data_IF_373424210368
#
_entry.id   IF_373424210368
#
_cell.length_a   1.000
_cell.length_b   1.000
_cell.length_c   1.000
_cell.angle_alpha   90.00
_cell.angle_beta   90.00
_cell.angle_gamma   90.00
#
_symmetry.space_group_name_H-M   'P 1'
#
loop_
_entity.id
_entity.type
_entity.pdbx_description
1 polymer ?
#
# COMPACT_ATOMS: atom_id res chain seq x y z
N UNK A 1 -2.10 -74.00 -41.34
CA UNK A 1 -0.93 -73.63 -40.67
C UNK A 1 -2.07 -72.07 -40.46
N UNK A 2 -2.87 -71.33 -39.84
CA UNK A 2 -2.76 -70.66 -38.93
C UNK A 2 -1.68 -69.30 -38.94
N UNK A 3 -2.22 -67.90 -39.29
CA UNK A 3 -1.59 -66.97 -38.84
C UNK A 3 -2.99 -65.47 -38.72
N UNK A 4 -3.17 -65.22 -37.24
CA UNK A 4 -3.46 -65.00 -36.84
C UNK A 4 -2.70 -63.34 -36.61
N UNK A 5 -3.00 -62.12 -37.45
CA UNK A 5 -2.69 -60.66 -36.94
C UNK A 5 -2.76 -60.20 -36.30
N UNK A 6 -2.19 -59.82 -34.79
CA UNK A 6 -2.78 -59.44 -33.66
C UNK A 6 -2.02 -57.71 -33.49
N UNK A 7 -2.62 -56.90 -33.69
CA UNK A 7 -2.02 -55.50 -33.78
C UNK A 7 -2.34 -54.78 -32.28
N UNK A 8 -1.34 -54.95 -31.42
CA UNK A 8 -1.36 -54.74 -30.41
C UNK A 8 -1.17 -53.06 -30.09
N UNK A 9 -1.88 -52.57 -29.59
CA UNK A 9 -1.87 -50.61 -30.08
C UNK A 9 -1.00 -50.16 -28.48
N UNK A 10 0.02 -50.17 -28.34
CA UNK A 10 0.67 -49.51 -27.12
C UNK A 10 0.37 -48.08 -27.29
N UNK A 11 -0.61 -48.05 -26.15
CA UNK A 11 -0.72 -46.70 -25.52
C UNK A 11 0.27 -46.19 -24.26
N UNK A 12 0.89 -45.41 -25.15
CA UNK A 12 2.19 -44.60 -24.94
C UNK A 12 1.92 -43.66 -23.72
N UNK A 13 1.59 -43.72 -22.11
CA UNK A 13 0.75 -42.48 -21.87
C UNK A 13 2.16 -41.19 -21.16
N UNK A 14 2.34 -40.39 -22.01
CA UNK A 14 3.39 -39.67 -21.25
C UNK A 14 2.47 -39.06 -20.24
N UNK A 15 3.26 -39.44 -19.12
CA UNK A 15 3.14 -38.45 -17.59
C UNK A 15 4.00 -37.44 -17.92
N UNK A 16 3.35 -35.91 -18.27
CA UNK A 16 3.97 -34.68 -17.89
C UNK A 16 4.69 -34.61 -16.78
N UNK A 17 5.69 -34.67 -15.95
CA UNK A 17 5.53 -34.45 -14.91
C UNK A 17 5.09 -32.51 -14.93
N UNK A 18 4.21 -32.59 -13.21
CA UNK A 18 3.87 -31.03 -13.13
C UNK A 18 5.13 -30.56 -12.17
N UNK A 19 5.86 -29.66 -12.78
CA UNK A 19 6.40 -28.69 -12.22
C UNK A 19 5.93 -28.15 -11.45
N UNK A 20 6.58 -28.34 -9.80
CA UNK A 20 5.90 -27.81 -8.91
C UNK A 20 6.25 -26.24 -8.94
N UNK A 21 4.37 -25.33 -9.36
CA UNK A 21 4.41 -23.96 -9.93
C UNK A 21 4.97 -23.33 -8.44
N UNK A 22 6.53 -23.13 -7.89
CA UNK A 22 6.38 -22.31 -6.31
C UNK A 22 5.48 -21.17 -6.01
N UNK A 23 4.53 -20.84 -6.03
CA UNK A 23 3.78 -19.86 -5.86
C UNK A 23 4.46 -18.95 -5.36
N UNK A 24 4.62 -17.91 -5.71
CA UNK A 24 5.21 -16.23 -5.06
C UNK A 24 4.62 -15.97 -3.78
N UNK A 25 5.36 -16.14 -2.32
CA UNK A 25 4.74 -15.79 -1.23
C UNK A 25 4.24 -13.79 -1.53
N UNK A 26 3.31 -14.07 -1.10
CA UNK A 26 2.83 -12.22 -1.15
C UNK A 26 3.66 -11.65 -0.10
N UNK A 27 4.25 -10.19 0.26
CA UNK A 27 4.91 -10.01 0.80
C UNK A 27 4.12 -8.27 0.83
N UNK A 28 3.72 -8.54 1.93
CA UNK A 28 2.77 -6.96 2.43
C UNK A 28 3.40 -5.72 2.39
N UNK A 29 3.05 -4.53 1.67
CA UNK A 29 4.32 -3.64 1.82
C UNK A 29 3.75 -2.50 2.62
N UNK A 30 2.31 -2.10 2.62
CA UNK A 30 1.43 -1.46 3.06
C UNK A 30 -0.22 -1.73 2.93
N UNK A 31 -0.82 -0.62 3.77
CA UNK A 31 -2.32 -1.41 3.57
C UNK A 31 -2.89 -1.27 2.00
N UNK A 32 -2.16 -1.32 1.15
CA UNK A 32 -2.96 -1.50 -0.08
C UNK A 32 -1.68 -1.84 -1.36
N UNK A 33 -0.98 -2.06 -1.13
CA UNK A 33 0.53 -2.12 -1.68
C UNK A 33 0.78 -4.06 -1.29
N UNK A 34 1.12 -5.03 -2.39
CA UNK A 34 1.69 -5.82 -1.75
C UNK A 34 2.56 -6.09 -3.37
N UNK A 35 3.64 -7.72 -2.80
CA UNK A 35 4.25 -8.08 -3.94
C UNK A 35 4.62 -9.62 -4.06
N UNK A 36 4.34 -10.09 -5.70
CA UNK A 36 4.40 -11.36 -5.90
C UNK A 36 5.48 -11.44 -6.73
N UNK A 37 6.68 -12.21 -6.18
CA UNK A 37 7.65 -12.57 -6.91
C UNK A 37 8.37 -10.96 -7.22
N UNK A 38 8.66 -10.40 -8.61
CA UNK A 38 9.67 -9.28 -8.85
C UNK A 38 8.60 -8.17 -9.14
N UNK A 39 7.44 -8.24 -9.26
CA UNK A 39 5.96 -7.17 -9.18
C UNK A 39 5.33 -6.68 -8.06
N UNK A 40 5.19 -5.43 -7.95
CA UNK A 40 4.55 -4.64 -7.32
C UNK A 40 3.37 -4.11 -7.16
N UNK A 41 2.23 -5.42 -6.86
CA UNK A 41 0.79 -4.27 -7.21
C UNK A 41 0.44 -3.35 -6.09
N UNK A 42 -0.06 -2.25 -6.61
CA UNK A 42 -1.08 -1.60 -5.93
C UNK A 42 -2.56 -2.42 -6.07
N UNK A 43 -3.14 -2.30 -5.04
CA UNK A 43 -4.35 -2.69 -5.04
C UNK A 43 -5.81 -2.15 -5.67
N UNK A 44 -6.30 -2.41 -6.29
CA UNK A 44 -7.29 -1.94 -7.64
C UNK A 44 -8.09 -1.05 -6.65
N UNK A 45 -8.93 0.25 -7.43
CA UNK A 45 -9.71 0.92 -6.80
C UNK A 45 -9.93 1.71 -5.07
N UNK A 46 -8.66 1.11 -4.42
CA UNK A 46 -8.80 1.65 -3.40
C UNK A 46 -7.45 2.42 -3.12
N UNK A 47 -7.78 3.29 -1.52
CA UNK A 47 -6.33 4.21 -0.94
C UNK A 47 -6.19 3.63 0.49
N UNK A 48 -5.04 3.40 0.98
CA UNK A 48 -4.80 3.18 2.56
C UNK A 48 -4.14 3.98 3.44
N UNK A 49 -4.10 4.29 4.32
CA UNK A 49 -3.14 4.98 5.21
C UNK A 49 -1.64 4.79 4.95
N UNK A 50 -0.57 5.23 4.41
CA UNK A 50 0.77 4.91 4.36
C UNK A 50 1.22 4.66 5.59
N UNK A 51 1.93 3.58 5.81
CA UNK A 51 2.97 3.53 6.88
C UNK A 51 3.17 4.50 8.26
N UNK A 52 3.38 5.27 7.88
CA UNK A 52 3.61 6.83 8.44
C UNK A 52 2.23 7.66 8.99
N UNK A 53 1.73 6.78 8.56
CA UNK A 53 0.14 7.87 8.89
C UNK A 53 -0.35 7.76 10.32
N UNK A 54 -0.87 8.56 10.93
CA UNK A 54 -1.14 9.02 12.44
C UNK A 54 -3.24 8.96 12.21
N UNK A 55 -3.08 8.35 13.05
CA UNK A 55 -4.93 8.86 13.21
C UNK A 55 -5.05 9.26 14.54
N UNK A 56 -6.08 9.83 14.99
CA UNK A 56 -7.08 9.69 16.01
C UNK A 56 -7.82 8.51 16.62
N UNK A 57 -7.99 7.64 17.25
CA UNK A 57 -9.17 6.76 17.71
C UNK A 57 -10.60 6.83 18.36
N UNK A 58 -11.42 6.39 18.98
CA UNK A 58 -12.62 6.70 19.27
C UNK A 58 -12.23 7.58 21.11
N UNK A 59 -10.91 7.13 21.54
CA UNK A 59 -10.84 7.86 22.89
C UNK A 59 -9.73 8.86 22.62
N UNK A 60 -9.92 9.79 21.37
CA UNK A 60 -8.65 10.80 20.94
C UNK A 60 -7.45 10.67 20.94
N UNK A 61 -7.20 8.97 20.93
CA UNK A 61 -5.98 9.44 21.50
C UNK A 61 -5.40 8.92 20.00
N UNK A 62 -3.68 9.27 19.49
CA UNK A 62 -3.33 9.18 18.75
C UNK A 62 -2.72 7.76 18.06
N UNK A 63 -2.83 6.89 17.11
CA UNK A 63 -2.86 5.37 16.89
C UNK A 63 -2.05 5.53 15.77
N UNK A 64 -1.14 4.59 15.48
CA UNK A 64 -0.41 4.71 13.92
C UNK A 64 -1.46 3.34 13.25
N UNK A 65 -2.57 3.83 12.55
CA UNK A 65 -3.16 3.63 11.54
C UNK A 65 -2.79 3.50 10.17
N UNK A 66 -1.82 3.78 9.69
CA UNK A 66 -0.98 2.76 8.65
C UNK A 66 -0.18 1.64 8.64
N UNK A 67 0.48 1.42 10.06
CA UNK A 67 0.69 -0.06 10.55
C UNK A 67 -0.18 -0.44 10.58
N UNK A 68 -1.45 -0.35 11.48
CA UNK A 68 -2.34 -1.45 11.51
C UNK A 68 -3.30 -1.97 9.87
N UNK A 69 -3.71 -0.77 9.10
CA UNK A 69 -3.65 -1.14 7.56
C UNK A 69 -2.96 -2.12 7.13
N UNK A 70 -1.62 -1.94 7.26
CA UNK A 70 -0.92 -2.96 6.48
C UNK A 70 -0.61 -4.54 7.66
N UNK A 71 -1.09 -4.55 8.23
CA UNK A 71 -1.30 -5.46 9.46
C UNK A 71 -2.57 -6.42 9.21
N UNK A 72 -3.40 -5.66 8.55
CA UNK A 72 -5.03 -5.83 8.32
C UNK A 72 -4.55 -7.35 6.94
N UNK A 73 -4.34 -6.17 6.39
CA UNK A 73 -3.66 -6.81 4.77
C UNK A 73 -2.94 -8.24 4.70
N UNK A 74 -1.69 -7.99 5.87
CA UNK A 74 -1.49 -9.36 6.27
C UNK A 74 -1.90 -9.83 6.85
N UNK A 75 -2.83 -10.23 7.72
CA UNK A 75 -3.68 -11.33 8.07
C UNK A 75 -4.84 -11.36 7.59
N UNK A 76 -5.36 -10.63 6.30
CA UNK A 76 -5.88 -11.40 5.51
C UNK A 76 -5.36 -12.81 4.83
N UNK A 77 -3.98 -11.65 4.11
CA UNK A 77 -3.51 -13.05 3.37
C UNK A 77 -2.64 -14.30 4.26
N UNK A 78 -2.31 -14.15 5.49
CA UNK A 78 -1.98 -15.22 6.30
C UNK A 78 -1.40 -16.33 5.90
N UNK A 79 -0.50 -15.79 4.96
CA UNK A 79 0.88 -17.32 4.04
C UNK A 79 -0.37 -17.59 3.01
N UNK A 80 -1.68 -17.76 2.90
CA UNK A 80 -2.22 -18.14 1.75
C UNK A 80 -1.76 -17.57 0.39
N UNK A 81 -1.95 -18.35 -0.27
CA UNK A 81 -1.61 -18.13 -1.98
C UNK A 81 -3.04 -16.89 -2.57
N UNK A 82 -2.13 -15.65 -3.15
CA UNK A 82 -2.71 -14.39 -3.72
C UNK A 82 -2.38 -14.90 -5.25
N UNK A 83 -3.83 -14.39 -5.60
CA UNK A 83 -4.07 -14.23 -7.06
C UNK A 83 -3.89 -12.52 -7.51
N UNK A 84 -3.16 -11.91 -8.45
CA UNK A 84 -3.87 -10.89 -9.17
C UNK A 84 -3.90 -11.07 -10.51
N UNK A 85 -5.28 -10.33 -10.98
CA UNK A 85 -5.38 -9.74 -12.45
C UNK A 85 -4.64 -8.45 -12.78
N UNK A 86 -3.40 -8.50 -13.75
CA UNK A 86 -2.67 -7.56 -13.57
C UNK A 86 -3.20 -6.58 -14.85
N UNK A 87 -3.34 -5.15 -14.33
CA UNK A 87 -4.02 -4.41 -14.94
C UNK A 87 -3.68 -3.23 -15.85
N UNK A 88 -2.07 -3.61 -15.51
CA UNK A 88 -1.02 -2.59 -16.21
C UNK A 88 -0.39 -1.70 -15.14
N UNK A 89 0.14 -0.55 -16.06
CA UNK A 89 1.41 0.05 -14.97
C UNK A 89 0.54 0.74 -14.27
N UNK A 90 1.30 1.33 -12.70
CA UNK A 90 0.52 2.13 -12.51
C UNK A 90 0.94 3.59 -12.49
N UNK A 91 -0.24 4.49 -13.45
CA UNK A 91 0.07 6.14 -13.56
C UNK A 91 1.14 6.80 -12.85
N UNK A 92 0.70 6.20 -11.30
CA UNK A 92 1.48 7.19 -9.59
C UNK A 92 2.85 6.95 -9.62
N UNK A 93 2.94 5.53 -10.43
CA UNK A 93 5.01 4.75 -10.00
C UNK A 93 4.90 3.88 -11.41
N UNK A 94 5.80 4.15 -12.06
CA UNK A 94 6.16 2.92 -12.99
C UNK A 94 5.94 1.90 -12.63
N UNK A 95 7.05 1.42 -11.81
CA UNK A 95 7.63 0.29 -11.55
C UNK A 95 6.63 -0.53 -10.49
N UNK A 96 5.18 -0.35 -10.15
CA UNK A 96 4.62 -1.18 -9.58
C UNK A 96 3.53 -0.96 -10.65
N UNK A 97 2.36 -1.83 -10.99
CA UNK A 97 1.25 -2.64 -11.43
C UNK A 97 -0.21 -2.12 -10.57
N UNK A 98 -0.97 -2.00 -11.22
CA UNK A 98 -2.48 -1.97 -10.36
C UNK A 98 -2.94 -3.47 -10.68
N UNK A 99 -3.88 -3.94 -9.33
CA UNK A 99 -4.09 -5.56 -10.00
C UNK A 99 -5.16 -5.24 -9.10
N UNK A 100 -5.80 -6.50 -9.28
CA UNK A 100 -7.31 -6.73 -8.78
C UNK A 100 -6.84 -8.20 -8.42
N UNK A 101 -6.32 -8.42 -6.90
CA UNK A 101 -6.04 -9.23 -6.29
C UNK A 101 -7.03 -9.66 -4.84
N UNK A 102 -6.99 -11.36 -5.24
CA UNK A 102 -7.79 -11.87 -3.96
C UNK A 102 -7.22 -13.40 -3.54
N UNK A 103 -7.12 -13.88 -2.40
CA UNK A 103 -6.81 -14.99 -1.94
C UNK A 103 -7.21 -16.35 -3.00
N UNK A 104 -6.02 -16.99 -3.59
CA UNK A 104 -6.85 -17.96 -4.42
C UNK A 104 -7.64 -18.89 -3.79
N UNK A 105 -8.90 -19.40 -4.42
CA UNK A 105 -10.17 -19.84 -4.11
C UNK A 105 -11.41 -18.60 -4.01
N UNK A 106 -10.83 -18.13 -3.75
CA UNK A 106 -12.10 -16.81 -2.87
C UNK A 106 -12.57 -16.13 -3.64
N UNK A 107 -13.90 -15.68 -3.32
CA UNK A 107 -14.34 -14.87 -4.32
C UNK A 107 -14.58 -13.34 -4.04
N UNK A 108 -13.97 -12.57 -3.02
CA UNK A 108 -13.94 -11.69 -2.86
C UNK A 108 -12.62 -10.99 -2.75
N UNK A 109 -12.42 -9.57 -3.03
CA UNK A 109 -11.22 -9.01 -3.94
C UNK A 109 -10.25 -9.01 -1.61
N UNK A 110 -8.98 -8.51 -2.50
CA UNK A 110 -8.45 -8.07 -1.13
C UNK A 110 -8.91 -6.52 -1.54
N UNK A 111 -9.03 -5.59 -2.01
CA UNK A 111 -9.68 -4.42 -1.65
C UNK A 111 -11.15 -4.33 -1.48
N UNK A 112 -11.70 -5.05 -1.31
CA UNK A 112 -13.33 -5.36 -1.13
C UNK A 112 -13.30 -5.37 0.46
N UNK A 113 -12.37 -6.29 0.65
CA UNK A 113 -12.08 -6.92 2.29
C UNK A 113 -11.59 -5.84 2.91
N UNK A 114 -10.55 -5.10 2.36
CA UNK A 114 -9.88 -4.00 3.29
C UNK A 114 -11.13 -2.39 3.42
N UNK A 115 -11.94 -2.35 2.53
CA UNK A 115 -12.92 -1.55 2.74
C UNK A 115 -13.70 -1.55 3.47
N UNK A 116 -14.22 -3.45 3.76
CA UNK A 116 -15.09 -4.09 4.48
C UNK A 116 -15.06 -3.44 5.97
N UNK A 117 -13.62 -4.00 6.06
CA UNK A 117 -12.58 -3.99 7.26
C UNK A 117 -12.83 -2.11 7.71
N UNK A 118 -12.52 -1.29 6.86
CA UNK A 118 -12.90 -0.04 7.39
C UNK A 118 -11.13 0.44 7.15
N UNK A 119 -9.85 -0.10 6.45
CA UNK A 119 -8.57 0.31 6.92
C UNK A 119 -8.43 0.26 5.19
N UNK A 120 -9.40 0.90 4.40
CA UNK A 120 -9.00 1.56 3.05
C UNK A 120 -10.30 2.20 2.61
N UNK A 121 -9.87 3.44 1.42
CA UNK A 121 -11.05 4.03 1.46
C UNK A 121 -11.19 3.80 -0.17
N UNK A 122 -12.24 4.23 -0.68
CA UNK A 122 -12.88 3.73 -2.17
C UNK A 122 -12.02 5.15 -2.46
N UNK A 123 -11.61 4.94 -3.62
CA UNK A 123 -10.97 6.38 -4.43
C UNK A 123 -12.24 6.79 -5.39
N UNK A 124 -12.52 7.85 -6.07
CA UNK A 124 -13.03 8.94 -6.51
C UNK A 124 -13.68 7.81 -7.73
N UNK A 125 -13.08 7.45 -8.44
CA UNK A 125 -13.33 6.40 -10.04
C UNK A 125 -14.01 4.99 -9.51
N UNK A 126 -13.92 4.54 -7.79
CA UNK A 126 -14.05 3.31 -7.53
C UNK A 126 -15.88 2.87 -8.07
N UNK A 127 -16.15 1.49 -8.17
CA UNK A 127 -17.46 0.78 -8.54
C UNK A 127 -17.87 1.59 -7.39
N UNK A 128 -19.59 1.18 -7.53
CA UNK A 128 -20.57 1.44 -6.82
C UNK A 128 -20.67 0.74 -5.24
N UNK A 129 -20.33 -0.80 -5.84
CA UNK A 129 -19.78 -1.62 -5.37
C UNK A 129 -18.76 -1.22 -3.82
N UNK A 130 -17.60 -0.75 -4.49
CA UNK A 130 -16.74 -0.08 -2.88
C UNK A 130 -17.29 1.22 -2.56
N UNK A 131 -17.98 1.61 -3.25
CA UNK A 131 -18.39 2.90 -2.31
C UNK A 131 -19.92 2.62 -1.31
N UNK A 132 -21.36 0.84 -1.48
CA UNK A 132 -21.38 1.10 -0.52
C UNK A 132 -20.81 0.39 0.58
N UNK A 133 -19.67 -0.55 0.17
CA UNK A 133 -19.28 -1.40 1.33
C UNK A 133 -18.33 -0.24 2.23
N UNK A 134 -17.99 0.82 2.01
CA UNK A 134 -17.22 1.87 2.30
C UNK A 134 -18.70 2.55 3.19
N UNK A 135 -19.53 2.99 2.78
CA UNK A 135 -20.35 3.57 3.62
C UNK A 135 -21.14 2.68 5.28
N UNK A 136 -21.40 0.70 4.88
CA UNK A 136 -21.48 0.54 5.79
C UNK A 136 -20.15 0.46 6.58
N UNK A 137 -18.98 0.56 6.54
CA UNK A 137 -18.04 0.48 7.07
C UNK A 137 -18.19 1.84 7.96
N UNK A 138 -18.23 2.70 7.53
CA UNK A 138 -18.78 3.90 8.16
C UNK A 138 -19.72 4.23 9.13
N UNK A 139 -20.95 3.71 8.79
CA UNK A 139 -22.09 3.18 9.51
C UNK A 139 -21.88 2.70 10.93
N UNK A 140 -21.12 1.66 10.53
CA UNK A 140 -20.75 0.39 11.48
C UNK A 140 -19.31 1.02 12.62
N UNK A 141 -18.73 1.99 12.12
CA UNK A 141 -17.58 2.38 12.63
C UNK A 141 -16.48 1.60 12.40
N UNK A 142 -16.19 1.35 11.44
CA UNK A 142 -15.24 -0.02 11.26
C UNK A 142 -13.74 0.37 11.25
N UNK A 143 -12.94 0.34 11.90
CA UNK A 143 -11.58 0.29 10.98
C UNK A 143 -11.25 1.81 11.56
N UNK A 144 -10.84 2.85 10.54
CA UNK A 144 -10.58 3.98 10.45
C UNK A 144 -11.49 5.01 10.56
N UNK A 145 -12.80 4.14 10.82
CA UNK A 145 -13.64 4.77 10.73
C UNK A 145 -14.58 5.43 12.42
N UNK A 146 -13.92 4.56 13.30
CA UNK A 146 -14.14 5.03 14.87
C UNK A 146 -13.81 6.19 15.15
N UNK A 147 -12.62 6.73 14.78
CA UNK A 147 -11.93 7.27 14.84
C UNK A 147 -11.51 9.02 14.25
N UNK A 148 -10.88 9.53 13.53
CA UNK A 148 -10.45 10.86 13.15
C UNK A 148 -9.22 10.48 12.12
N UNK A 149 -9.52 10.72 10.74
CA UNK A 149 -8.26 10.15 9.90
C UNK A 149 -8.15 11.85 8.97
N UNK A 150 -7.18 11.77 8.31
CA UNK A 150 -7.10 12.48 7.20
C UNK A 150 -7.04 11.72 5.89
N UNK A 151 -7.69 11.92 4.80
CA UNK A 151 -7.95 11.06 3.86
C UNK A 151 -6.39 10.59 3.26
N UNK A 152 -5.94 9.67 2.94
CA UNK A 152 -4.47 8.97 2.40
C UNK A 152 -4.22 9.84 1.90
N UNK A 153 -4.83 10.66 0.01
CA UNK A 153 -4.40 10.78 -0.65
C UNK A 153 -4.20 12.10 -0.44
N UNK A 154 -4.38 13.23 0.52
CA UNK A 154 -4.61 14.29 1.13
C UNK A 154 -3.25 14.12 1.79
N UNK A 155 -2.89 13.34 2.76
CA UNK A 155 -2.07 12.95 3.77
C UNK A 155 -1.30 13.19 2.93
N UNK A 156 -0.73 12.47 1.54
CA UNK A 156 0.38 12.29 0.78
C UNK A 156 0.54 13.51 0.36
N UNK A 157 0.01 14.70 -0.18
CA UNK A 157 -0.27 15.79 -0.65
C UNK A 157 0.46 16.25 0.54
N UNK A 158 0.50 16.63 1.78
CA UNK A 158 0.91 17.49 2.68
C UNK A 158 0.32 18.48 3.03
N UNK A 159 -0.99 18.47 2.59
CA UNK A 159 -1.41 19.68 2.55
C UNK A 159 -2.32 19.53 4.15
N UNK A 160 -1.82 20.47 5.46
CA UNK A 160 -1.88 20.39 6.49
C UNK A 160 -3.52 21.29 7.02
N UNK A 161 -3.42 22.39 6.12
CA UNK A 161 -5.24 22.39 6.07
C UNK A 161 -5.15 22.98 4.80
N UNK A 162 -6.70 21.79 4.79
CA UNK A 162 -7.08 21.58 3.41
C UNK A 162 -8.48 20.81 3.76
N UNK A 163 -8.45 19.17 3.19
CA UNK A 163 -9.53 18.34 3.25
C UNK A 163 -10.32 18.25 4.72
N UNK A 164 -11.73 17.82 4.65
CA UNK A 164 -12.21 17.23 5.68
C UNK A 164 -11.71 16.07 6.12
N UNK A 165 -11.31 16.11 7.88
CA UNK A 165 -11.39 15.45 8.38
C UNK A 165 -12.15 14.01 8.10
N UNK A 166 -12.12 13.03 8.18
CA UNK A 166 -12.83 12.00 8.07
C UNK A 166 -13.09 11.35 9.37
N UNK A 167 -14.33 10.53 9.68
CA UNK A 167 -14.96 9.21 10.74
C UNK A 167 -15.05 10.19 11.86
N UNK A 168 -16.37 9.48 12.55
CA UNK A 168 -16.97 9.85 13.82
C UNK A 168 -16.30 10.48 14.53
N UNK A 169 -14.81 10.51 14.75
CA UNK A 169 -14.34 11.09 15.93
C UNK A 169 -13.55 12.38 15.24
N UNK A 170 -13.85 13.06 14.48
CA UNK A 170 -13.97 14.46 13.95
C UNK A 170 -14.42 15.40 13.92
N UNK A 171 -14.14 16.11 15.31
CA UNK A 171 -15.46 17.21 15.83
C UNK A 171 -14.50 18.33 15.44
N UNK A 172 -15.73 19.33 14.88
CA UNK A 172 -15.19 20.63 13.92
C UNK A 172 -14.74 21.15 15.09
N UNK A 173 -15.51 21.39 15.74
CA UNK A 173 -15.16 22.25 17.28
C UNK A 173 -13.44 22.20 18.09
N UNK A 174 -12.98 21.47 17.16
CA UNK A 174 -11.56 20.64 17.64
C UNK A 174 -10.33 20.63 16.64
N UNK A 175 -10.87 21.04 15.33
CA UNK A 175 -9.86 20.79 13.69
C UNK A 175 -8.55 20.51 14.27
N UNK A 176 -8.21 22.31 14.91
CA UNK A 176 -7.24 22.62 14.86
C UNK A 176 -6.25 21.53 15.59
N UNK A 177 -6.45 21.43 16.39
CA UNK A 177 -5.79 19.63 17.67
C UNK A 177 -6.13 19.22 17.54
N UNK A 178 -7.01 18.91 16.98
CA UNK A 178 -6.77 17.23 15.63
C UNK A 178 -5.63 17.45 14.60
N UNK A 179 -5.43 18.28 14.10
CA UNK A 179 -4.77 18.31 12.97
C UNK A 179 -2.99 18.23 13.48
N UNK A 180 -2.47 19.05 14.38
CA UNK A 180 -1.62 19.00 15.26
C UNK A 180 -1.11 17.52 15.83
N UNK A 181 -2.50 16.81 16.11
CA UNK A 181 -2.07 15.29 17.08
C UNK A 181 -1.87 14.49 15.42
N UNK A 182 -2.56 14.82 14.30
CA UNK A 182 -2.37 14.03 13.21
C UNK A 182 -1.20 14.32 12.25
N UNK A 183 -0.63 15.67 12.63
CA UNK A 183 0.81 16.31 11.75
C UNK A 183 1.43 16.22 12.91
N UNK A 184 2.35 15.60 14.07
CA UNK A 184 3.41 16.28 14.78
C UNK A 184 4.40 16.46 14.15
N UNK A 185 5.53 17.39 14.89
CA UNK A 185 6.26 18.27 14.69
C UNK A 185 7.48 16.75 14.92
N UNK A 186 7.48 16.29 15.42
CA UNK A 186 8.70 14.74 15.73
C UNK A 186 7.66 13.76 15.34
N UNK A 187 8.18 13.38 13.99
CA UNK A 187 8.00 12.27 13.85
C UNK A 187 8.87 10.66 14.18
N UNK A 188 7.84 9.99 14.59
CA UNK A 188 8.79 8.34 15.34
C UNK A 188 8.81 7.39 13.69
N UNK A 189 9.88 7.13 13.38
CA UNK A 189 10.00 6.10 12.67
C UNK A 189 9.55 4.91 12.90
N UNK A 190 8.71 4.55 12.34
CA UNK A 190 7.63 3.06 12.25
C UNK A 190 8.99 1.81 11.60
N UNK A 191 8.79 0.77 12.54
CA UNK A 191 9.49 -0.55 12.15
C UNK A 191 9.94 -0.72 10.64
N UNK A 192 11.16 -0.86 10.52
CA UNK A 192 11.27 -0.77 9.20
C UNK A 192 11.66 -0.03 8.00
N UNK A 193 10.95 0.97 8.48
CA UNK A 193 11.11 2.52 7.84
C UNK A 193 11.50 2.95 7.61
N UNK A 194 13.19 3.13 7.24
CA UNK A 194 14.47 3.82 7.59
C UNK A 194 14.30 4.71 6.25
N UNK A 195 13.03 4.99 5.64
CA UNK A 195 14.09 6.13 4.29
C UNK A 195 13.47 7.36 4.89
N UNK A 196 14.08 8.72 5.21
CA UNK A 196 13.64 9.66 5.52
C UNK A 196 12.69 10.60 4.09
N UNK A 197 11.89 11.05 4.25
CA UNK A 197 11.24 11.92 2.90
C UNK A 197 11.23 13.74 4.01
N UNK A 198 11.58 14.47 2.78
CA UNK A 198 11.75 15.88 3.30
C UNK A 198 11.25 17.08 1.86
N UNK A 199 9.92 17.16 2.73
CA UNK A 199 8.98 18.11 1.33
C UNK A 199 9.88 19.60 1.34
N UNK A 200 9.96 19.71 -0.16
CA UNK A 200 10.74 20.76 -1.13
C UNK A 200 10.37 21.24 -1.64
N UNK A 201 9.89 22.94 -1.74
CA UNK A 201 9.64 23.77 -2.79
C UNK A 201 10.27 23.47 -4.05
N UNK A 202 11.51 23.40 -4.01
CA UNK A 202 12.53 23.24 -5.27
C UNK A 202 12.14 22.21 -6.06
N UNK A 203 11.91 20.55 -5.61
CA UNK A 203 11.45 19.59 -6.04
C UNK A 203 10.20 19.46 -7.15
N UNK A 204 9.49 20.30 -6.66
CA UNK A 204 7.96 20.98 -7.50
C UNK A 204 8.26 21.34 -8.78
N UNK A 205 9.90 21.86 -9.09
CA UNK A 205 9.84 22.33 -10.32
C UNK A 205 9.95 20.97 -11.42
N UNK A 206 10.68 20.20 -10.69
CA UNK A 206 10.69 18.97 -11.48
C UNK A 206 9.02 17.47 -11.71
N UNK A 207 8.12 18.31 -10.99
CA UNK A 207 7.12 17.67 -11.01
C UNK A 207 7.27 16.90 -9.40
N UNK A 208 7.81 16.90 -8.73
CA UNK A 208 8.01 16.32 -7.29
C UNK A 208 7.31 17.09 -5.93
N UNK A 209 6.75 16.42 -5.10
CA UNK A 209 6.36 17.21 -3.77
C UNK A 209 7.54 17.38 -2.36
N UNK A 210 8.94 16.42 -3.07
CA UNK A 210 9.79 16.18 -2.10
C UNK A 210 10.97 15.62 -2.90
N UNK A 211 11.88 15.36 -2.01
CA UNK A 211 13.34 14.83 -1.73
C UNK A 211 13.18 13.37 -0.52
N UNK A 212 13.91 12.41 -1.09
CA UNK A 212 14.16 11.33 0.17
C UNK A 212 15.60 10.85 0.22
N UNK A 213 16.11 10.56 1.29
CA UNK A 213 16.94 10.04 1.75
C UNK A 213 17.18 8.47 1.99
N UNK A 214 18.28 7.83 1.92
CA UNK A 214 18.80 6.82 2.17
C UNK A 214 19.59 6.45 3.24
N UNK A 215 19.56 5.72 4.29
CA UNK A 215 20.48 5.64 5.20
C UNK A 215 22.48 5.67 4.89
N UNK A 216 22.47 5.61 3.47
CA UNK A 216 23.69 5.55 3.07
C UNK A 216 24.10 6.89 2.45
N UNK A 217 22.99 7.95 2.59
CA UNK A 217 23.52 9.22 2.16
C UNK A 217 24.35 9.94 2.92
N UNK A 218 25.30 10.83 2.81
CA UNK A 218 26.07 11.66 3.84
C UNK A 218 24.73 12.84 4.39
N UNK A 219 23.69 13.35 3.69
CA UNK A 219 23.09 14.15 5.04
C UNK A 219 21.83 13.42 5.87
N UNK A 220 21.69 12.04 5.30
CA UNK A 220 20.76 11.22 6.50
C UNK A 220 21.12 11.26 8.06
N UNK A 221 22.14 11.37 8.41
CA UNK A 221 21.59 11.49 9.85
C UNK A 221 21.14 12.80 10.28
N UNK A 222 21.54 14.20 10.23
CA UNK A 222 20.94 15.44 10.21
C UNK A 222 19.76 15.96 9.46
N UNK A 223 18.92 14.78 8.82
CA UNK A 223 18.19 15.30 7.91
C UNK A 223 16.61 14.95 9.30
N UNK A 224 15.96 16.16 9.53
CA UNK A 224 14.66 15.91 9.72
C UNK A 224 13.34 16.29 9.02
N UNK A 225 12.89 14.43 9.12
CA UNK A 225 11.29 13.82 7.79
C UNK A 225 10.47 14.87 7.90
N UNK A 226 10.22 15.10 7.29
CA UNK A 226 8.53 15.29 6.98
C UNK A 226 7.40 14.20 6.82
N UNK A 227 7.78 12.66 5.93
CA UNK A 227 7.44 11.12 6.45
C UNK A 227 8.76 10.23 6.28
N UNK A 228 8.37 8.89 6.50
CA UNK A 228 8.96 7.76 6.66
C UNK A 228 8.38 7.15 5.35
N UNK A 229 9.32 6.51 4.37
CA UNK A 229 8.80 4.90 3.60
C UNK A 229 9.53 3.76 4.09
N UNK A 230 9.18 2.95 3.98
CA UNK A 230 10.32 1.89 3.81
C UNK A 230 10.56 1.02 2.63
N UNK A 231 10.68 1.83 1.19
CA UNK A 231 11.22 1.42 0.31
C UNK A 231 10.79 2.73 -0.71
N UNK A 232 12.32 2.41 -1.43
CA UNK A 232 12.39 3.94 -2.83
C UNK A 232 10.68 4.05 -3.56
N UNK A 233 10.46 2.59 -3.98
CA UNK A 233 9.36 2.94 -4.25
C UNK A 233 7.83 3.41 -3.99
N UNK A 234 8.03 2.95 -2.41
CA UNK A 234 7.16 3.78 -1.55
C UNK A 234 7.61 5.62 -1.18
N UNK A 235 8.10 6.08 -1.70
CA UNK A 235 8.56 7.46 -1.79
C UNK A 235 8.25 7.93 -3.01
N UNK A 236 8.77 7.40 -4.00
CA UNK A 236 8.43 7.35 -5.28
C UNK A 236 6.85 8.06 -5.58
N UNK A 237 6.51 6.77 -4.97
CA UNK A 237 4.37 6.55 -5.51
C UNK A 237 3.77 8.17 -4.99
N UNK A 238 4.47 8.06 -3.56
CA UNK A 238 4.28 9.31 -2.69
C UNK A 238 4.41 10.68 -3.75
N UNK A 239 5.56 10.50 -4.64
CA UNK A 239 5.79 11.79 -5.45
C UNK A 239 7.38 12.56 -4.69
N UNK A 240 8.07 11.81 -4.15
CA UNK A 240 9.38 12.22 -3.77
C UNK A 240 10.43 11.23 -4.64
N UNK A 241 11.27 12.67 -4.97
CA UNK A 241 12.28 11.99 -5.79
C UNK A 241 14.00 11.60 -4.88
N UNK A 242 14.36 10.85 -5.57
CA UNK A 242 16.04 10.93 -4.95
C UNK A 242 16.53 12.06 -4.72
N UNK A 243 17.15 12.61 -3.54
CA UNK A 243 17.97 13.77 -3.00
C UNK A 243 19.31 13.50 -4.07
N UNK A 244 19.89 14.85 -4.73
CA UNK A 244 20.78 14.96 -5.94
C UNK A 244 21.91 14.65 -4.71
N UNK A 245 22.44 14.53 -4.16
CA UNK A 245 23.68 14.18 -2.80
C UNK A 245 23.54 13.17 -2.43
N UNK A 246 22.46 12.33 -2.71
CA UNK A 246 22.57 11.03 -2.39
C UNK A 246 23.11 9.91 -3.30
N UNK A 247 24.24 10.25 -3.82
CA UNK A 247 24.94 9.38 -4.54
C UNK A 247 24.74 8.01 -3.86
N UNK A 248 24.84 7.02 -5.16
CA UNK A 248 24.55 5.53 -4.65
C UNK A 248 26.43 5.18 -4.67
N UNK A 249 26.75 4.75 -3.94
CA UNK A 249 28.33 3.92 -3.75
C UNK A 249 28.60 3.46 -5.03
N UNK A 250 27.36 2.82 -6.04
CA UNK A 250 27.82 2.49 -7.06
C UNK A 250 28.46 3.15 -8.44
N UNK A 251 28.46 4.69 -8.30
CA UNK A 251 28.83 5.30 -9.53
C UNK A 251 29.68 6.16 -9.09
N UNK A 252 31.32 5.97 -8.34
CA UNK A 252 32.26 6.54 -8.53
C UNK A 252 33.48 5.62 -8.83
N UNK A 253 33.28 5.52 -9.98
CA UNK A 253 34.44 5.38 -11.56
C UNK A 253 34.29 5.93 -12.30
#
# INVERSE_FOLDING_TARGET
>A
MRLRILLVAALLSILLPASPSSAATAIVRDGNTLQLGNVIYRLLEIDAPPVDQLCIDEHADVWTCGIEARAQLTGLIDGKQVRCDDLGIDPMNKKRHIGACKIEGDTTSLSELMIRKGFAVAVDAASSKYQREQGRAMEERQGLWKGCIVEPQHFRSGLKDGPALLGAACRADRDREIREALFPEELVMPAGCNIKGKRAVRARVTGNVGIYHLQACRSYPGLKPDRWFCSEEDAQAAGFRRAYNCRSATKSK
#
